data_IF_274685691119
#
_entry.id   IF_274685691119
#
_cell.length_a   1.000
_cell.length_b   1.000
_cell.length_c   1.000
_cell.angle_alpha   90.00
_cell.angle_beta   90.00
_cell.angle_gamma   90.00
#
_symmetry.space_group_name_H-M   'P 1'
#
loop_
_entity.id
_entity.type
_entity.pdbx_description
1 polymer ?
#
# COMPACT_ATOMS: atom_id res chain seq x y z
N UNK A 1 1.35 34.28 -29.74
CA UNK A 1 2.59 33.38 -29.27
C UNK A 1 1.76 31.92 -30.01
N UNK A 2 0.76 31.49 -29.79
CA UNK A 2 0.50 30.24 -30.71
C UNK A 2 0.67 30.39 -32.36
N UNK A 3 -0.22 31.23 -32.28
CA UNK A 3 -0.27 31.80 -34.40
C UNK A 3 0.91 31.53 -34.56
N UNK A 4 2.52 31.85 -34.00
CA UNK A 4 3.84 32.19 -33.98
C UNK A 4 4.24 30.85 -34.30
N UNK A 5 4.04 29.94 -33.30
CA UNK A 5 4.16 28.51 -33.23
C UNK A 5 3.33 27.86 -34.90
N UNK A 6 2.71 28.14 -34.56
CA UNK A 6 1.78 27.44 -36.39
C UNK A 6 2.37 27.71 -37.52
N UNK A 7 2.87 29.20 -37.33
CA UNK A 7 3.71 29.86 -38.51
C UNK A 7 5.12 29.22 -38.66
N UNK A 8 5.73 29.05 -37.62
CA UNK A 8 7.09 28.56 -37.58
C UNK A 8 6.50 26.92 -37.98
N UNK A 9 6.13 25.98 -37.86
CA UNK A 9 5.60 24.70 -38.62
C UNK A 9 5.41 24.68 -39.76
N UNK A 10 4.36 25.42 -40.06
CA UNK A 10 4.00 26.17 -41.81
C UNK A 10 4.73 26.06 -42.64
N UNK A 11 5.94 26.84 -42.02
CA UNK A 11 6.86 27.50 -42.92
C UNK A 11 8.24 26.39 -42.64
N UNK A 12 8.15 25.22 -42.06
CA UNK A 12 9.64 23.73 -42.05
C UNK A 12 8.98 22.51 -42.56
N UNK A 13 7.53 22.78 -42.50
CA UNK A 13 6.95 21.47 -42.90
C UNK A 13 7.08 21.47 -44.28
N UNK A 14 6.70 20.34 -45.03
CA UNK A 14 6.17 19.94 -46.59
C UNK A 14 4.36 20.19 -46.66
N UNK A 15 3.39 20.29 -47.63
CA UNK A 15 2.31 20.11 -47.60
C UNK A 15 2.06 18.75 -47.12
N UNK A 16 2.65 17.91 -47.43
CA UNK A 16 2.76 16.01 -46.89
C UNK A 16 2.76 16.57 -45.25
N UNK A 17 3.47 16.56 -45.24
CA UNK A 17 3.66 16.57 -43.55
C UNK A 17 2.79 17.45 -42.58
N UNK A 18 2.58 18.62 -42.86
CA UNK A 18 1.84 19.19 -42.75
C UNK A 18 0.23 18.48 -42.50
N UNK A 19 -0.44 18.04 -43.80
CA UNK A 19 -1.54 16.93 -43.57
C UNK A 19 -1.11 15.81 -42.98
N UNK A 20 0.51 15.45 -42.65
CA UNK A 20 0.69 13.81 -41.58
C UNK A 20 0.48 14.66 -40.36
N UNK A 21 0.71 15.85 -40.03
CA UNK A 21 0.96 16.14 -38.58
C UNK A 21 -0.59 16.35 -38.36
N UNK A 22 -1.68 17.15 -39.27
CA UNK A 22 -2.98 17.32 -38.88
C UNK A 22 -4.13 16.27 -39.22
N UNK A 23 -3.88 15.44 -40.01
CA UNK A 23 -4.91 14.27 -39.99
C UNK A 23 -4.77 13.12 -39.57
N UNK A 24 -3.63 12.92 -38.93
CA UNK A 24 -3.28 11.25 -39.12
C UNK A 24 -2.11 10.49 -38.11
N UNK A 25 -2.27 11.16 -37.01
CA UNK A 25 -1.53 10.89 -35.32
C UNK A 25 -1.64 9.15 -35.76
N UNK A 26 -2.71 8.24 -35.52
CA UNK A 26 -2.51 7.04 -35.95
C UNK A 26 -1.95 6.45 -37.00
N UNK A 27 -1.12 7.24 -38.02
CA UNK A 27 -1.04 6.44 -39.25
C UNK A 27 0.71 6.29 -39.19
N UNK A 28 0.53 7.33 -38.80
CA UNK A 28 2.45 7.54 -38.70
C UNK A 28 3.19 6.41 -38.09
N UNK A 29 2.91 5.84 -36.74
CA UNK A 29 3.12 4.48 -36.36
C UNK A 29 3.67 3.43 -37.17
N UNK A 30 2.15 3.60 -37.77
CA UNK A 30 2.38 2.03 -39.38
C UNK A 30 3.26 2.22 -40.35
N UNK A 31 3.34 3.95 -40.32
CA UNK A 31 4.20 4.26 -41.60
C UNK A 31 5.79 3.94 -41.06
N UNK A 32 6.14 4.17 -39.54
CA UNK A 32 7.60 4.34 -39.05
C UNK A 32 8.07 3.01 -38.81
N UNK A 33 7.17 2.12 -38.82
CA UNK A 33 7.69 0.94 -37.95
C UNK A 33 7.73 -0.06 -40.17
N UNK A 34 7.55 0.54 -40.86
CA UNK A 34 7.47 -0.28 -41.84
C UNK A 34 8.00 0.14 -43.42
N UNK A 35 7.92 1.69 -43.34
CA UNK A 35 8.48 2.09 -44.84
C UNK A 35 9.21 3.60 -45.19
N UNK A 36 9.02 4.25 -43.34
CA UNK A 36 10.38 5.60 -43.63
C UNK A 36 10.56 6.07 -42.43
N UNK A 37 11.55 5.54 -41.62
CA UNK A 37 11.83 6.16 -40.60
C UNK A 37 13.22 7.36 -40.52
N UNK A 38 13.64 7.67 -41.41
CA UNK A 38 14.27 9.00 -41.62
C UNK A 38 13.11 10.60 -41.62
N UNK A 39 12.08 10.10 -42.60
CA UNK A 39 11.51 11.42 -42.29
C UNK A 39 10.65 11.17 -41.24
N UNK A 40 10.44 10.20 -40.36
CA UNK A 40 9.71 10.20 -39.26
C UNK A 40 10.75 10.51 -38.11
N UNK A 41 12.06 10.72 -38.17
CA UNK A 41 13.44 11.22 -37.41
C UNK A 41 13.24 13.09 -37.55
N UNK A 42 13.13 13.09 -38.93
CA UNK A 42 13.08 14.54 -39.20
C UNK A 42 11.85 15.37 -38.84
N UNK A 43 10.46 14.45 -38.78
CA UNK A 43 9.60 15.60 -38.18
C UNK A 43 9.54 15.97 -36.67
N UNK A 44 10.11 14.84 -36.13
CA UNK A 44 10.52 14.64 -34.51
C UNK A 44 11.16 15.56 -33.95
N UNK A 45 11.84 15.69 -34.78
CA UNK A 45 13.63 16.88 -34.72
C UNK A 45 13.01 17.69 -34.48
N UNK A 46 11.82 18.55 -35.81
CA UNK A 46 11.20 19.92 -36.20
C UNK A 46 10.25 19.64 -34.95
N UNK A 47 9.68 18.90 -34.52
CA UNK A 47 8.86 19.06 -33.13
C UNK A 47 9.33 19.63 -32.29
N UNK A 48 10.35 18.64 -31.41
CA UNK A 48 11.01 18.70 -30.20
C UNK A 48 11.75 20.15 -30.34
N UNK A 49 12.65 20.52 -31.14
CA UNK A 49 13.37 21.54 -31.38
C UNK A 49 11.95 22.91 -30.73
N UNK A 50 10.79 22.95 -32.05
CA UNK A 50 10.07 24.07 -31.69
C UNK A 50 9.06 24.17 -30.29
N UNK A 51 8.25 23.03 -30.22
CA UNK A 51 7.96 22.79 -28.92
C UNK A 51 8.45 23.33 -27.96
N UNK A 52 9.95 22.57 -27.80
CA UNK A 52 10.94 23.35 -26.56
C UNK A 52 11.46 24.88 -26.36
N UNK A 53 11.50 25.22 -27.66
CA UNK A 53 11.64 26.76 -27.50
C UNK A 53 10.47 27.67 -27.59
N UNK A 54 9.45 26.81 -27.62
CA UNK A 54 8.11 27.21 -27.16
C UNK A 54 8.09 27.53 -25.91
N UNK A 55 7.89 26.36 -25.09
CA UNK A 55 8.13 26.34 -23.64
C UNK A 55 8.89 27.29 -22.67
N UNK A 56 10.19 27.65 -24.07
CA UNK A 56 11.17 28.46 -22.83
C UNK A 56 10.41 30.15 -23.19
N UNK A 57 9.88 30.47 -24.32
CA UNK A 57 9.63 31.45 -24.70
C UNK A 57 8.02 31.85 -23.87
N UNK A 58 7.61 30.81 -23.23
CA UNK A 58 5.99 31.06 -22.86
C UNK A 58 5.83 30.94 -21.33
N UNK A 59 5.31 32.02 -20.60
CA UNK A 59 4.91 31.88 -19.29
C UNK A 59 4.29 30.84 -18.43
N UNK A 60 4.47 30.10 -17.73
CA UNK A 60 3.60 29.14 -17.28
C UNK A 60 2.16 29.44 -17.03
N UNK A 61 1.75 30.58 -16.77
CA UNK A 61 0.13 31.13 -16.54
C UNK A 61 -0.27 31.33 -17.93
N UNK A 62 -0.06 31.16 -19.17
CA UNK A 62 -0.10 31.28 -20.55
C UNK A 62 -0.76 29.65 -20.81
N UNK A 63 -0.47 28.63 -20.11
CA UNK A 63 -0.93 27.88 -20.05
C UNK A 63 -2.37 27.70 -19.46
N UNK A 64 -2.10 27.79 -18.48
CA UNK A 64 -3.53 28.02 -17.96
C UNK A 64 -5.10 29.02 -18.31
N UNK A 65 -4.34 29.22 -19.74
CA UNK A 65 -5.33 29.97 -20.61
C UNK A 65 -5.74 29.06 -21.70
N UNK A 66 -5.75 28.07 -21.66
CA UNK A 66 -6.09 26.77 -22.73
C UNK A 66 -6.91 27.29 -23.70
N UNK A 67 -6.78 27.17 -25.13
CA UNK A 67 -7.42 27.39 -26.22
C UNK A 67 -7.37 26.31 -27.11
N UNK A 68 -8.64 25.80 -27.49
CA UNK A 68 -9.08 24.51 -28.49
C UNK A 68 -7.33 24.10 -29.27
N UNK A 69 -6.38 24.93 -29.83
CA UNK A 69 -5.54 25.25 -30.46
C UNK A 69 -4.69 24.83 -29.61
N UNK A 70 -3.99 25.48 -28.74
CA UNK A 70 -2.98 24.57 -27.70
C UNK A 70 -3.53 23.00 -27.71
N UNK A 71 -4.86 23.16 -27.50
CA UNK A 71 -5.02 21.15 -26.35
C UNK A 71 -4.97 20.50 -28.00
N UNK A 72 -5.16 20.58 -29.25
CA UNK A 72 -4.92 19.88 -30.42
C UNK A 72 -3.45 19.68 -30.60
N UNK A 73 -2.82 20.94 -30.28
CA UNK A 73 -1.37 20.84 -30.00
C UNK A 73 -0.02 19.99 -29.02
N UNK A 74 -0.85 19.99 -27.80
CA UNK A 74 -0.25 19.11 -26.68
C UNK A 74 -0.89 17.74 -27.42
N UNK A 75 -2.19 17.43 -27.19
CA UNK A 75 -2.66 16.33 -27.82
C UNK A 75 -1.46 15.39 -29.18
N UNK A 76 -1.20 16.09 -29.71
CA UNK A 76 -0.55 15.84 -30.92
C UNK A 76 1.04 15.54 -30.96
N UNK A 77 1.33 16.32 -29.44
CA UNK A 77 2.82 16.70 -28.72
C UNK A 77 2.89 14.86 -28.13
N UNK A 78 1.83 14.88 -27.32
CA UNK A 78 1.66 13.51 -26.77
C UNK A 78 1.47 12.35 -27.56
N UNK A 79 1.03 12.19 -28.71
CA UNK A 79 0.70 11.46 -29.53
C UNK A 79 2.52 10.97 -30.16
N UNK A 80 3.23 12.03 -30.67
CA UNK A 80 4.72 11.75 -31.55
C UNK A 80 5.91 11.82 -29.89
N UNK A 81 5.23 11.77 -28.94
CA UNK A 81 6.76 11.48 -27.89
C UNK A 81 6.18 10.19 -27.10
N UNK A 82 4.82 9.50 -27.36
CA UNK A 82 4.17 8.24 -26.31
C UNK A 82 4.02 7.44 -26.82
N UNK A 83 3.69 7.04 -28.51
CA UNK A 83 3.10 6.40 -29.23
C UNK A 83 4.61 4.91 -29.66
N UNK A 84 5.61 6.15 -29.92
CA UNK A 84 6.73 4.98 -30.12
C UNK A 84 7.15 4.34 -29.32
N UNK A 85 7.20 5.36 -27.73
CA UNK A 85 7.63 4.18 -26.83
C UNK A 85 7.07 2.74 -26.91
N UNK A 86 5.42 2.78 -26.69
CA UNK A 86 4.70 1.54 -26.61
C UNK A 86 4.80 0.35 -27.39
N UNK A 87 5.31 0.86 -29.30
CA UNK A 87 6.17 -0.08 -29.97
C UNK A 87 7.58 -0.35 -30.04
N UNK A 88 8.35 -0.09 -29.14
CA UNK A 88 9.58 -0.37 -29.11
C UNK A 88 10.63 0.40 -30.26
N UNK A 89 10.51 1.33 -30.48
CA UNK A 89 11.03 2.10 -31.61
C UNK A 89 11.94 3.02 -31.11
N UNK A 90 12.99 2.47 -31.05
CA UNK A 90 13.97 2.54 -30.00
C UNK A 90 14.86 3.87 -30.67
N UNK A 91 14.57 4.28 -32.11
CA UNK A 91 15.15 5.49 -32.65
C UNK A 91 14.62 6.63 -32.21
N UNK A 92 13.59 7.03 -31.56
CA UNK A 92 13.39 8.14 -31.00
C UNK A 92 13.39 9.01 -29.99
N UNK A 93 14.37 8.29 -29.20
CA UNK A 93 14.81 8.16 -27.97
C UNK A 93 16.48 8.34 -27.84
N UNK A 94 16.73 8.52 -29.37
CA UNK A 94 18.75 8.24 -29.04
C UNK A 94 19.11 9.25 -28.38
N UNK A 95 20.63 9.25 -28.50
CA UNK A 95 21.22 10.43 -27.76
C UNK A 95 21.05 11.78 -28.04
N UNK A 96 21.02 11.59 -29.44
CA UNK A 96 20.42 13.02 -30.48
C UNK A 96 19.53 13.58 -29.50
N UNK A 97 18.26 13.34 -29.08
CA UNK A 97 17.01 13.94 -28.78
C UNK A 97 17.09 13.89 -27.15
N UNK A 98 17.83 13.19 -26.33
CA UNK A 98 17.97 13.62 -25.13
C UNK A 98 17.69 14.64 -24.38
N UNK A 99 18.55 15.99 -24.88
CA UNK A 99 18.86 16.99 -24.24
C UNK A 99 17.03 18.08 -24.43
N UNK A 100 15.87 17.94 -25.66
CA UNK A 100 15.55 18.33 -25.68
C UNK A 100 14.33 17.61 -24.77
N UNK A 101 14.23 16.28 -24.81
CA UNK A 101 13.30 15.33 -23.92
C UNK A 101 13.26 16.33 -22.54
N UNK A 102 14.42 16.11 -21.36
CA UNK A 102 14.83 16.48 -20.62
C UNK A 102 14.49 18.04 -20.39
N UNK A 103 14.57 18.83 -21.54
CA UNK A 103 13.54 20.43 -21.51
C UNK A 103 11.83 20.20 -21.41
N UNK A 104 11.90 19.71 -22.00
CA UNK A 104 10.18 19.13 -22.26
C UNK A 104 9.81 18.65 -20.35
N UNK A 105 10.59 17.73 -20.41
CA UNK A 105 10.15 17.39 -18.62
C UNK A 105 10.29 18.81 -17.81
N UNK A 106 11.51 18.94 -17.80
CA UNK A 106 11.15 20.10 -16.71
C UNK A 106 10.50 21.18 -17.25
N UNK A 107 9.61 21.58 -18.38
CA UNK A 107 8.82 22.56 -18.54
C UNK A 107 7.51 21.83 -18.42
N UNK A 108 7.12 20.68 -18.24
CA UNK A 108 5.60 19.76 -18.06
C UNK A 108 5.88 20.10 -16.17
N UNK A 109 7.01 19.90 -15.79
CA UNK A 109 7.43 20.34 -14.40
C UNK A 109 6.69 21.58 -13.71
N UNK A 110 7.48 22.72 -14.30
CA UNK A 110 7.27 23.80 -14.16
C UNK A 110 5.59 24.40 -14.90
N UNK A 111 5.21 23.77 -15.59
CA UNK A 111 3.24 23.86 -15.74
C UNK A 111 2.84 23.39 -14.73
N UNK A 112 3.39 22.05 -14.39
CA UNK A 112 2.29 21.37 -12.97
C UNK A 112 2.55 22.02 -11.87
N UNK A 113 3.75 22.66 -11.58
CA UNK A 113 3.98 23.45 -10.38
C UNK A 113 3.32 24.77 -10.35
N UNK A 114 3.04 25.68 -11.61
CA UNK A 114 2.28 26.57 -11.44
C UNK A 114 0.41 26.67 -11.05
N UNK A 115 0.33 25.44 -11.55
CA UNK A 115 -1.55 24.83 -10.99
C UNK A 115 -1.65 24.76 -10.02
N UNK A 116 -0.46 24.59 -8.90
CA UNK A 116 -0.62 24.47 -7.45
C UNK A 116 -0.73 26.15 -7.07
N UNK A 117 -0.32 26.90 -7.20
CA UNK A 117 -0.14 27.95 -7.26
C UNK A 117 -1.53 28.91 -7.41
N UNK A 118 -2.53 28.47 -8.32
CA UNK A 118 -4.37 28.59 -8.54
C UNK A 118 -4.66 28.67 -7.27
N UNK A 119 -5.41 29.74 -7.16
CA UNK A 119 -6.51 29.85 -5.76
C UNK A 119 -8.04 29.07 -6.41
N UNK A 120 -8.24 28.89 -7.55
CA UNK A 120 -9.02 28.03 -8.11
C UNK A 120 -9.11 27.04 -9.27
N UNK A 121 -9.52 25.84 -8.69
CA UNK A 121 -9.40 24.79 -10.22
C UNK A 121 -10.18 24.90 -10.86
N UNK A 122 -10.20 25.71 -11.93
CA UNK A 122 -11.48 25.80 -12.65
C UNK A 122 -10.65 24.36 -14.17
N UNK A 123 -11.65 24.10 -14.65
CA UNK A 123 -12.08 23.18 -15.72
C UNK A 123 -10.32 23.28 -16.51
N UNK A 124 -10.08 24.22 -16.97
CA UNK A 124 -8.75 24.33 -17.74
C UNK A 124 -7.96 24.29 -16.47
N UNK A 125 -7.24 24.28 -15.39
CA UNK A 125 -6.50 23.96 -14.77
C UNK A 125 -6.50 22.44 -14.55
N UNK A 126 -7.76 21.58 -13.85
CA UNK A 126 -8.11 20.04 -13.97
C UNK A 126 -7.66 19.65 -15.59
N UNK A 127 -7.62 20.16 -16.33
CA UNK A 127 -7.38 19.70 -17.59
C UNK A 127 -6.01 19.68 -17.62
N UNK A 128 -5.14 20.93 -17.25
CA UNK A 128 -3.52 21.04 -17.76
C UNK A 128 -2.65 20.19 -16.92
N UNK A 129 -3.87 19.71 -15.63
CA UNK A 129 -2.60 18.92 -14.54
C UNK A 129 -3.07 17.80 -15.29
N UNK A 130 -4.48 17.36 -15.52
CA UNK A 130 -4.27 15.58 -16.50
C UNK A 130 -3.22 15.73 -17.59
N UNK A 131 -3.38 16.35 -18.02
CA UNK A 131 -2.21 16.64 -19.32
C UNK A 131 -0.69 16.40 -19.04
N UNK A 132 -0.93 17.09 -17.98
CA UNK A 132 0.80 17.02 -17.86
C UNK A 132 1.14 15.91 -17.15
N UNK A 133 0.44 14.98 -16.29
CA UNK A 133 0.90 14.09 -15.76
C UNK A 133 1.29 12.54 -16.31
N UNK A 134 -0.01 12.69 -17.52
CA UNK A 134 -0.28 11.72 -18.34
C UNK A 134 1.26 11.66 -18.94
N UNK A 135 1.47 13.12 -19.29
CA UNK A 135 2.65 13.33 -20.67
C UNK A 135 4.28 13.21 -19.55
N UNK A 136 3.88 13.29 -18.56
CA UNK A 136 5.34 12.68 -17.41
C UNK A 136 5.07 11.15 -17.36
N UNK A 137 4.05 10.97 -17.21
CA UNK A 137 4.01 9.17 -16.95
C UNK A 137 4.76 8.71 -18.27
N UNK A 138 4.32 9.11 -19.70
CA UNK A 138 5.25 8.48 -20.36
C UNK A 138 6.75 8.94 -20.63
N UNK A 139 7.05 9.87 -20.35
CA UNK A 139 8.59 9.92 -19.89
C UNK A 139 9.22 8.91 -19.25
N UNK A 140 8.57 8.51 -18.27
CA UNK A 140 9.03 7.44 -17.48
C UNK A 140 9.21 6.18 -17.90
N UNK A 141 8.57 6.08 -19.21
CA UNK A 141 8.65 4.71 -20.30
C UNK A 141 10.56 5.00 -20.68
N UNK A 142 10.78 5.72 -20.58
CA UNK A 142 12.09 5.97 -21.02
C UNK A 142 13.62 5.97 -20.43
N UNK A 143 14.17 5.11 -20.57
CA UNK A 143 15.14 4.80 -19.00
C UNK A 143 16.08 6.11 -18.54
N UNK A 144 16.38 6.86 -20.09
CA UNK A 144 17.65 7.74 -19.48
C UNK A 144 16.55 8.97 -19.26
N UNK A 145 15.24 9.36 -19.47
CA UNK A 145 14.29 10.49 -19.37
C UNK A 145 13.89 10.07 -17.50
N UNK A 146 13.88 8.79 -17.96
CA UNK A 146 13.21 8.49 -16.16
C UNK A 146 14.40 8.78 -15.06
N UNK A 147 15.95 8.42 -15.60
CA UNK A 147 16.97 8.72 -14.88
C UNK A 147 16.60 10.39 -14.16
N UNK A 148 16.89 10.70 -15.16
CA UNK A 148 16.69 12.89 -15.89
C UNK A 148 15.78 12.85 -14.35
N UNK A 149 14.22 12.24 -14.84
CA UNK A 149 13.06 12.73 -13.68
C UNK A 149 13.50 12.53 -12.50
N UNK A 150 14.34 11.74 -11.88
CA UNK A 150 14.85 11.68 -10.50
C UNK A 150 15.63 12.43 -10.12
N UNK A 151 16.54 13.58 -10.82
CA UNK A 151 16.84 14.45 -10.21
C UNK A 151 16.45 15.94 -10.28
N UNK A 152 15.15 16.00 -10.78
CA UNK A 152 14.46 17.15 -10.63
C UNK A 152 13.86 17.44 -9.14
N UNK A 153 14.00 18.25 -8.94
CA UNK A 153 13.69 18.98 -7.23
C UNK A 153 12.21 18.70 -7.06
N UNK A 154 11.42 18.47 -6.10
CA UNK A 154 10.10 19.03 -5.39
C UNK A 154 9.17 18.24 -6.67
N UNK A 155 9.43 17.03 -7.80
CA UNK A 155 8.94 16.50 -8.29
C UNK A 155 7.96 15.31 -7.77
N UNK A 156 8.51 14.19 -7.04
CA UNK A 156 7.57 13.37 -5.71
C UNK A 156 7.10 13.97 -4.72
N UNK A 157 7.20 15.52 -4.36
CA UNK A 157 6.15 16.17 -3.54
C UNK A 157 4.66 16.70 -4.59
N UNK A 158 5.52 17.18 -6.15
CA UNK A 158 3.78 17.55 -6.57
C UNK A 158 3.30 16.46 -7.12
N UNK A 159 3.59 15.43 -7.23
CA UNK A 159 3.08 14.01 -7.97
C UNK A 159 2.21 13.71 -6.33
N UNK A 160 2.52 13.61 -5.44
CA UNK A 160 1.78 12.97 -4.41
C UNK A 160 0.71 14.07 -4.07
N UNK A 161 0.89 15.21 -4.16
CA UNK A 161 -0.65 16.09 -4.32
C UNK A 161 -1.43 16.07 -5.36
N UNK A 162 -1.03 15.39 -6.39
CA UNK A 162 -1.77 15.03 -7.81
C UNK A 162 -2.54 13.87 -7.02
N UNK A 163 -1.89 12.95 -6.59
CA UNK A 163 -2.85 11.79 -5.67
C UNK A 163 -4.06 12.38 -5.03
N UNK A 164 -4.56 13.53 -4.34
CA UNK A 164 -5.55 14.14 -3.89
C UNK A 164 -6.47 14.96 -4.34
N UNK A 165 -5.92 14.49 -6.01
CA UNK A 165 -7.21 15.18 -6.54
C UNK A 165 -8.18 14.15 -6.96
N UNK A 166 -9.41 15.01 -7.15
CA UNK A 166 -10.49 14.21 -7.57
C UNK A 166 -10.96 13.72 -9.02
N UNK A 167 -9.78 12.85 -9.56
CA UNK A 167 -10.02 12.19 -11.05
C UNK A 167 -9.29 10.77 -10.74
N UNK A 168 -9.57 9.71 -10.97
CA UNK A 168 -8.96 8.46 -10.89
C UNK A 168 -7.93 8.35 -12.18
N UNK A 169 -7.96 8.44 -13.15
CA UNK A 169 -7.12 8.41 -14.07
C UNK A 169 -5.92 8.98 -13.99
N UNK A 170 -6.15 10.51 -13.74
CA UNK A 170 -5.19 11.24 -12.85
C UNK A 170 -4.37 11.09 -12.31
N UNK A 171 -4.64 10.26 -10.69
CA UNK A 171 -4.59 9.67 -9.19
C UNK A 171 -3.37 8.52 -9.94
N UNK A 172 -4.07 7.48 -10.70
CA UNK A 172 -3.21 6.42 -11.33
C UNK A 172 -1.81 6.80 -12.21
N UNK A 173 -2.20 8.10 -12.61
CA UNK A 173 -0.92 8.45 -13.85
C UNK A 173 0.15 8.88 -12.96
N UNK A 174 -0.25 9.53 -11.78
CA UNK A 174 0.27 10.01 -10.44
C UNK A 174 1.56 9.28 -9.72
N UNK A 175 0.84 8.07 -9.63
CA UNK A 175 1.35 6.41 -8.85
C UNK A 175 2.37 5.79 -9.70
N UNK A 176 1.25 6.02 -11.04
CA UNK A 176 2.52 5.44 -12.22
C UNK A 176 3.87 6.36 -11.93
N UNK A 177 4.52 7.64 -12.27
CA UNK A 177 5.10 8.12 -12.29
C UNK A 177 5.75 8.23 -10.78
N UNK A 178 5.15 8.14 -9.86
CA UNK A 178 5.90 7.98 -8.45
C UNK A 178 6.60 6.36 -8.31
N UNK A 179 5.71 5.28 -8.98
CA UNK A 179 6.37 4.12 -8.84
C UNK A 179 7.71 3.62 -9.26
N UNK A 180 7.99 4.93 -10.52
CA UNK A 180 8.80 4.79 -10.96
C UNK A 180 10.52 5.56 -10.53
N UNK A 181 10.18 6.34 -10.18
CA UNK A 181 10.97 7.74 -9.23
C UNK A 181 11.31 7.62 -7.83
N UNK A 182 10.43 7.17 -7.26
CA UNK A 182 10.79 6.52 -5.82
C UNK A 182 11.64 5.67 -5.40
N UNK A 183 12.62 5.56 -4.18
CA UNK A 183 13.30 4.40 -4.49
C UNK A 183 12.51 3.58 -3.12
N UNK A 184 12.77 2.90 -2.72
CA UNK A 184 12.46 1.70 -1.38
C UNK A 184 12.25 2.21 -0.18
N UNK A 185 12.89 2.95 0.43
CA UNK A 185 12.76 3.92 1.65
C UNK A 185 11.32 5.11 1.56
N UNK A 186 11.36 5.81 0.30
CA UNK A 186 10.40 6.62 0.23
C UNK A 186 8.86 6.27 -0.02
N UNK A 187 9.15 4.93 -0.48
CA UNK A 187 7.29 4.23 -0.58
C UNK A 187 7.21 3.71 0.95
N UNK A 188 8.09 2.92 1.15
CA UNK A 188 7.91 2.53 2.58
C UNK A 188 7.34 3.71 4.15
N UNK A 189 7.25 4.72 3.39
CA UNK A 189 6.96 5.56 4.02
C UNK A 189 5.78 7.16 3.81
N UNK A 190 5.38 5.85 2.79
CA UNK A 190 3.69 6.78 1.92
C UNK A 190 2.85 7.09 3.11
N UNK A 191 2.05 8.15 3.30
CA UNK A 191 1.15 7.81 4.46
C UNK A 191 -0.13 8.03 4.30
N UNK A 192 -0.93 7.08 2.78
CA UNK A 192 -2.06 6.68 2.76
C UNK A 192 -1.99 5.57 2.17
N UNK A 193 -1.84 4.31 2.58
CA UNK A 193 -1.32 2.86 1.75
C UNK A 193 -2.97 2.54 1.15
N UNK A 194 -4.07 2.61 1.99
CA UNK A 194 -5.35 2.68 1.40
C UNK A 194 -5.37 2.83 0.03
N UNK A 195 -5.35 4.10 0.30
CA UNK A 195 -5.47 5.09 -0.97
C UNK A 195 -4.80 4.70 -2.34
N UNK A 196 -3.56 4.15 -1.97
CA UNK A 196 -3.21 3.40 -3.24
C UNK A 196 -3.52 1.97 -3.91
N UNK A 197 -3.74 1.69 -3.14
CA UNK A 197 -4.76 -0.17 -2.90
C UNK A 197 -5.99 -0.02 -3.49
N UNK A 198 -6.33 1.01 -3.41
CA UNK A 198 -8.35 1.26 -4.04
C UNK A 198 -7.71 1.91 -5.25
N UNK A 199 -7.16 2.41 -5.45
CA UNK A 199 -6.70 3.22 -6.69
C UNK A 199 -6.42 2.13 -7.61
N UNK A 200 -5.18 1.24 -7.74
CA UNK A 200 -5.06 0.41 -8.39
C UNK A 200 -5.98 -0.91 -8.36
N UNK A 201 -6.54 -1.17 -7.26
CA UNK A 201 -7.88 -2.34 -7.85
C UNK A 201 -8.85 -2.06 -8.44
N UNK A 202 -9.41 -0.60 -8.00
CA UNK A 202 -9.84 -0.09 -9.34
C UNK A 202 -10.18 -0.37 -10.84
N UNK A 203 -8.29 -0.07 -10.87
CA UNK A 203 -8.27 -0.41 -12.77
C UNK A 203 -7.56 -1.87 -13.16
N UNK A 204 -7.66 -2.64 -11.65
CA UNK A 204 -6.99 -3.86 -12.08
C UNK A 204 -8.83 -4.85 -12.26
N UNK A 205 -9.35 -4.35 -11.59
CA UNK A 205 -10.79 -4.64 -11.67
C UNK A 205 -11.64 -4.82 -12.78
N UNK A 206 -11.18 -3.24 -13.34
CA UNK A 206 -11.97 -2.69 -14.85
C UNK A 206 -11.65 -3.36 -15.67
N UNK A 207 -10.17 -3.48 -16.11
CA UNK A 207 -8.95 -4.70 -16.59
C UNK A 207 -9.08 -5.60 -16.93
N UNK A 208 -9.65 -6.52 -16.24
CA UNK A 208 -8.69 -7.75 -16.38
C UNK A 208 -9.49 -8.80 -16.97
N UNK A 209 -10.68 -8.83 -17.38
CA UNK A 209 -11.32 -9.53 -18.17
C UNK A 209 -11.56 -9.19 -19.89
N UNK A 210 -11.10 -8.15 -19.92
CA UNK A 210 -10.95 -7.10 -21.29
C UNK A 210 -9.85 -7.40 -22.24
N UNK A 211 -9.85 -8.14 -22.96
CA UNK A 211 -8.70 -8.87 -24.01
C UNK A 211 -8.07 -7.30 -24.49
N UNK A 212 -8.86 -6.36 -24.84
CA UNK A 212 -8.73 -4.97 -25.67
C UNK A 212 -8.02 -4.03 -24.56
N UNK A 213 -8.02 -4.17 -23.61
CA UNK A 213 -6.92 -3.72 -22.06
C UNK A 213 -6.29 -4.22 -21.72
N UNK A 214 -5.54 -5.29 -22.30
CA UNK A 214 -4.44 -6.66 -21.35
C UNK A 214 -3.08 -5.26 -21.63
N UNK A 215 -2.76 -4.44 -22.86
CA UNK A 215 -1.63 -3.26 -22.01
C UNK A 215 -1.72 -2.78 -21.22
N UNK A 216 -3.17 -1.84 -20.57
CA UNK A 216 -3.71 -0.99 -19.79
C UNK A 216 -3.66 -1.89 -18.48
N UNK A 217 -3.51 -2.94 -18.72
CA UNK A 217 -3.70 -4.13 -17.13
C UNK A 217 -2.05 -4.41 -16.63
N UNK A 218 -1.58 -4.95 -17.90
CA UNK A 218 0.15 -4.85 -17.26
C UNK A 218 0.52 -3.66 -16.87
N UNK A 219 0.26 -2.48 -17.36
CA UNK A 219 0.82 -1.39 -17.05
C UNK A 219 0.68 -0.63 -15.61
N UNK A 220 -0.59 -1.54 -15.22
CA UNK A 220 -1.61 -1.04 -14.16
C UNK A 220 -0.35 -1.69 -12.67
N UNK A 221 -0.35 -3.32 -12.92
CA UNK A 221 0.79 -4.27 -12.58
C UNK A 221 2.36 -4.17 -12.21
N UNK A 222 2.73 -2.76 -13.46
CA UNK A 222 3.52 -2.82 -13.53
C UNK A 222 4.26 -1.49 -12.42
N UNK A 223 2.78 -0.46 -12.28
CA UNK A 223 3.71 0.09 -11.10
C UNK A 223 3.30 -0.20 -9.64
N UNK A 224 2.09 -1.03 -9.70
CA UNK A 224 1.64 -1.80 -8.22
C UNK A 224 2.93 -2.63 -7.56
N UNK A 225 3.55 -3.32 -8.59
CA UNK A 225 4.73 -4.23 -8.44
C UNK A 225 5.82 -3.58 -7.16
N UNK A 226 5.89 -2.03 -7.53
CA UNK A 226 6.65 -1.36 -7.00
C UNK A 226 5.90 -1.04 -5.49
N UNK A 227 4.67 -0.64 -5.24
CA UNK A 227 4.25 -0.37 -4.18
C UNK A 227 4.12 -1.50 -2.87
N UNK A 228 3.66 -2.67 -3.73
CA UNK A 228 4.07 -3.68 -2.73
C UNK A 228 5.54 -3.97 -1.60
N UNK A 229 6.45 -3.32 -1.88
CA UNK A 229 6.98 -3.18 -1.12
C UNK A 229 6.81 -2.60 0.63
N UNK A 230 5.62 -1.85 0.52
CA UNK A 230 4.97 -0.97 1.27
C UNK A 230 4.02 -2.43 2.42
N UNK A 231 4.49 -2.64 3.64
CA UNK A 231 3.39 -3.59 3.86
C UNK A 231 1.90 -3.28 4.08
N UNK A 232 1.66 -2.29 4.53
CA UNK A 232 -0.21 -1.66 4.84
C UNK A 232 -0.40 -1.87 3.26
N UNK A 233 0.29 -1.76 1.99
CA UNK A 233 -0.28 -1.61 1.27
C UNK A 233 -0.70 -2.91 0.36
N UNK A 234 0.31 -4.14 0.87
CA UNK A 234 0.19 -5.72 0.56
C UNK A 234 -1.12 -5.84 1.95
N UNK A 235 -1.47 -5.75 2.32
CA UNK A 235 -2.63 -5.45 3.65
C UNK A 235 -3.83 -5.09 2.62
N UNK A 236 -3.80 -4.13 2.58
CA UNK A 236 -4.53 -3.27 1.91
C UNK A 236 -5.51 -3.89 0.54
N UNK A 237 -4.67 -4.76 0.12
CA UNK A 237 -4.72 -5.04 -1.87
C UNK A 237 -5.25 -6.27 -1.32
N UNK A 238 -4.79 -7.14 -0.09
CA UNK A 238 -4.98 -8.51 0.04
C UNK A 238 -6.73 -8.53 0.68
N UNK A 239 -7.12 -7.43 1.77
CA UNK A 239 -8.52 -7.13 2.00
C UNK A 239 -9.69 -6.71 1.35
N UNK A 240 -8.71 -6.02 -0.44
CA UNK A 240 -9.99 -5.92 -1.51
C UNK A 240 -9.68 -6.83 -2.42
N UNK A 241 -9.54 -8.34 -1.61
CA UNK A 241 -9.56 -9.87 -2.80
C UNK A 241 -8.71 -9.10 -4.26
N UNK A 242 -7.35 -8.79 -3.79
CA UNK A 242 -6.35 -9.00 -5.11
C UNK A 242 -5.49 -10.16 -6.05
N UNK A 243 -5.95 -10.96 -4.85
CA UNK A 243 -5.43 -12.89 -5.14
C UNK A 243 -6.12 -13.34 -6.22
N UNK A 244 -7.38 -13.11 -6.52
CA UNK A 244 -8.31 -14.12 -7.24
C UNK A 244 -8.01 -13.27 -8.60
N UNK A 245 -7.85 -11.79 -8.78
CA UNK A 245 -7.50 -10.72 -9.79
C UNK A 245 -6.14 -10.97 -10.95
N UNK A 246 -5.01 -11.30 -9.43
CA UNK A 246 -3.19 -11.95 -10.09
C UNK A 246 -3.53 -13.06 -10.73
N UNK A 247 -3.91 -14.30 -10.06
CA UNK A 247 -4.56 -15.69 -10.60
C UNK A 247 -5.08 -15.93 -11.82
N UNK A 248 -5.89 -15.04 -12.18
CA UNK A 248 -7.07 -15.60 -13.08
C UNK A 248 -5.99 -14.39 -14.68
N UNK A 249 -4.88 -14.51 -14.22
CA UNK A 249 -3.92 -13.44 -15.51
C UNK A 249 -3.82 -15.05 -16.36
N UNK A 250 -3.93 -14.88 -17.87
CA UNK A 250 -3.81 -15.46 -18.58
C UNK A 250 -2.50 -15.74 -19.15
N UNK A 251 -1.94 -16.91 -18.96
CA UNK A 251 -0.51 -17.67 -18.70
C UNK A 251 -0.24 -17.67 -20.04
N UNK A 252 -1.07 -17.14 -21.69
CA UNK A 252 -0.69 -17.08 -22.31
C UNK A 252 0.51 -15.98 -23.15
N UNK A 253 -0.13 -15.06 -21.77
CA UNK A 253 0.59 -13.60 -21.71
C UNK A 253 1.77 -13.23 -20.94
N UNK A 254 3.34 -13.92 -21.31
CA UNK A 254 3.68 -14.37 -20.54
C UNK A 254 4.66 -13.05 -20.00
N UNK A 255 3.94 -11.95 -20.74
CA UNK A 255 4.54 -10.93 -19.61
C UNK A 255 3.67 -10.39 -18.80
N UNK A 256 2.35 -10.53 -19.13
CA UNK A 256 1.43 -10.15 -17.89
C UNK A 256 1.13 -11.23 -17.05
N UNK A 257 1.44 -12.51 -16.94
CA UNK A 257 1.57 -13.61 -15.84
C UNK A 257 2.59 -13.07 -15.29
N UNK A 258 4.41 -12.70 -15.89
CA UNK A 258 5.28 -12.56 -14.82
C UNK A 258 5.08 -11.39 -13.99
N UNK A 259 4.28 -9.94 -14.61
CA UNK A 259 4.14 -9.09 -13.41
C UNK A 259 3.19 -9.40 -12.37
N UNK A 260 2.46 -10.09 -12.86
CA UNK A 260 1.53 -11.06 -12.16
C UNK A 260 1.74 -11.57 -10.79
N UNK A 261 2.46 -12.20 -11.52
CA UNK A 261 3.02 -13.29 -10.57
C UNK A 261 3.90 -12.89 -9.71
N UNK A 262 4.76 -11.70 -10.20
CA UNK A 262 6.29 -10.88 -9.12
C UNK A 262 5.25 -10.16 -8.07
N UNK A 263 4.11 -9.98 -8.09
CA UNK A 263 3.19 -9.52 -7.39
C UNK A 263 2.35 -10.90 -6.27
N UNK A 264 2.06 -11.56 -6.69
CA UNK A 264 1.81 -12.70 -5.93
C UNK A 264 2.79 -13.01 -5.33
N UNK A 265 3.77 -13.25 -5.42
CA UNK A 265 4.96 -14.06 -4.53
C UNK A 265 5.02 -13.20 -3.34
N UNK A 266 5.22 -11.31 -3.78
CA UNK A 266 5.32 -10.45 -2.59
C UNK A 266 3.99 -10.40 -1.77
N UNK A 267 2.62 -11.28 -2.16
CA UNK A 267 2.08 -11.40 -1.43
C UNK A 267 1.32 -12.25 -0.70
N UNK A 268 2.17 -13.74 -1.49
CA UNK A 268 1.66 -15.06 -0.72
C UNK A 268 2.46 -15.15 0.81
N UNK A 269 3.57 -14.33 1.37
CA UNK A 269 4.11 -14.43 2.48
C UNK A 269 3.20 -13.89 3.58
N UNK A 270 2.73 -12.24 2.71
CA UNK A 270 1.52 -11.55 3.59
C UNK A 270 0.22 -11.75 4.11
N UNK A 271 -0.27 -12.80 2.48
CA UNK A 271 -1.57 -13.48 2.67
C UNK A 271 -1.31 -14.87 3.35
N UNK A 272 -0.30 -15.32 3.85
CA UNK A 272 0.06 -15.84 4.39
C UNK A 272 0.51 -15.86 6.13
N UNK A 273 0.65 -14.29 6.00
CA UNK A 273 0.37 -13.60 7.44
C UNK A 273 -1.05 -12.84 7.60
N UNK A 274 -1.85 -12.74 6.54
CA UNK A 274 -3.18 -12.15 6.67
C UNK A 274 -3.93 -13.25 6.92
N UNK A 275 -3.75 -14.70 6.11
CA UNK A 275 -4.37 -16.09 6.18
C UNK A 275 -4.06 -17.06 7.13
N UNK A 276 -2.51 -16.84 7.75
CA UNK A 276 -2.53 -17.22 9.10
C UNK A 276 -2.62 -15.66 9.83
N UNK A 277 -3.36 -16.00 11.09
CA UNK A 277 -4.37 -14.98 11.60
C UNK A 277 -3.34 -14.18 12.10
N UNK A 278 -2.67 -13.00 11.51
CA UNK A 278 -2.54 -12.22 12.66
C UNK A 278 -3.92 -12.31 13.52
N UNK A 279 -3.06 -12.14 15.03
CA UNK A 279 -4.12 -12.33 15.80
C UNK A 279 -5.10 -11.03 16.44
N UNK A 280 -6.24 -10.85 14.96
CA UNK A 280 -7.17 -11.13 15.14
C UNK A 280 -7.56 -12.29 15.00
N UNK A 281 -6.99 -13.20 15.85
CA UNK A 281 -7.97 -14.10 16.06
C UNK A 281 -9.19 -13.56 15.87
N UNK A 282 -10.32 -13.67 15.25
CA UNK A 282 -11.51 -13.56 15.65
C UNK A 282 -11.66 -14.91 16.53
N UNK A 283 -11.48 -14.58 17.77
CA UNK A 283 -11.66 -15.37 18.81
C UNK A 283 -12.88 -15.45 18.84
N UNK A 284 -13.91 -16.49 19.30
CA UNK A 284 -14.97 -16.89 18.78
C UNK A 284 -15.66 -15.67 20.46
N UNK A 285 -14.55 -15.48 20.93
CA UNK A 285 -14.88 -14.94 22.60
C UNK A 285 -13.91 -13.89 22.86
N UNK A 286 -14.32 -12.26 22.89
CA UNK A 286 -13.08 -11.53 23.65
C UNK A 286 -12.68 -11.86 25.05
N UNK A 287 -13.79 -12.33 25.72
CA UNK A 287 -13.11 -12.70 27.36
C UNK A 287 -13.82 -14.68 27.74
N UNK A 288 -12.89 -15.53 27.98
CA UNK A 288 -13.10 -16.52 28.92
C UNK A 288 -13.49 -15.96 30.09
N UNK A 289 -14.21 -15.83 31.03
CA UNK A 289 -14.32 -16.02 32.41
C UNK A 289 -14.26 -17.51 33.14
N UNK A 290 -12.73 -17.68 33.72
CA UNK A 290 -12.45 -18.98 34.42
C UNK A 290 -13.00 -18.55 36.16
N UNK A 291 -13.42 -19.28 36.68
CA UNK A 291 -14.41 -19.25 37.78
C UNK A 291 -14.83 -20.21 39.03
N UNK A 292 -14.39 -19.96 40.42
CA UNK A 292 -15.48 -21.22 40.96
C UNK A 292 -16.98 -20.67 41.42
N UNK A 293 -17.87 -22.32 41.20
CA UNK A 293 -19.28 -22.03 41.17
C UNK A 293 -19.39 -21.15 42.73
N UNK A 294 -18.56 -21.27 43.34
CA UNK A 294 -18.41 -20.27 45.11
C UNK A 294 -18.61 -18.85 44.46
N UNK A 295 -17.89 -18.16 43.61
CA UNK A 295 -18.01 -16.95 42.93
C UNK A 295 -18.65 -16.40 42.06
N UNK A 296 -19.53 -17.33 41.32
CA UNK A 296 -20.62 -16.95 40.58
C UNK A 296 -21.69 -16.12 40.62
N UNK A 297 -21.70 -15.54 42.02
CA UNK A 297 -22.80 -13.91 41.48
C UNK A 297 -22.04 -12.84 41.03
N UNK A 298 -20.87 -12.94 41.85
CA UNK A 298 -19.70 -11.71 41.11
C UNK A 298 -19.34 -11.88 40.02
N UNK A 299 -19.44 -13.17 39.54
CA UNK A 299 -18.79 -13.52 38.03
C UNK A 299 -19.92 -13.05 37.13
N UNK A 300 -20.79 -13.41 37.41
CA UNK A 300 -22.00 -12.91 36.49
C UNK A 300 -22.32 -11.29 36.48
N UNK A 301 -22.06 -10.36 37.07
CA UNK A 301 -22.12 -9.49 37.28
C UNK A 301 -21.11 -8.81 36.40
N UNK A 302 -20.04 -8.89 36.76
CA UNK A 302 -18.90 -8.36 35.54
C UNK A 302 -19.20 -9.02 34.10
N UNK A 303 -19.68 -10.17 33.95
CA UNK A 303 -20.37 -10.78 32.69
C UNK A 303 -21.05 -10.07 32.12
N UNK A 304 -22.04 -9.90 33.15
CA UNK A 304 -23.18 -8.78 32.32
C UNK A 304 -22.68 -7.55 32.26
N UNK A 305 -21.89 -6.44 32.68
CA UNK A 305 -21.71 -5.61 32.30
C UNK A 305 -20.06 -5.65 31.32
N UNK A 306 -19.22 -6.12 31.06
CA UNK A 306 -18.68 -6.58 29.81
C UNK A 306 -19.51 -7.13 28.41
N UNK A 307 -20.64 -7.78 28.82
CA UNK A 307 -21.63 -7.70 27.62
C UNK A 307 -22.28 -5.84 27.03
N UNK A 308 -22.62 -5.34 28.28
CA UNK A 308 -23.40 -4.32 28.02
C UNK A 308 -22.07 -3.18 27.30
N UNK A 309 -20.83 -3.63 27.59
CA UNK A 309 -19.69 -2.52 26.98
C UNK A 309 -19.68 -3.25 25.11
N UNK A 310 -20.30 -4.54 24.73
CA UNK A 310 -19.44 -4.96 23.73
C UNK A 310 -18.80 -5.92 23.49
N UNK A 311 -18.26 -6.60 24.61
CA UNK A 311 -17.86 -8.12 24.70
C UNK A 311 -18.38 -8.80 24.03
N UNK A 312 -17.44 -10.20 23.76
CA UNK A 312 -18.22 -11.60 23.38
C UNK A 312 -17.71 -12.31 24.69
N UNK A 313 -18.35 -12.47 25.67
CA UNK A 313 -17.88 -13.14 26.58
C UNK A 313 -17.89 -14.86 26.71
N UNK A 314 -17.19 -15.38 26.89
CA UNK A 314 -18.05 -17.41 27.47
C UNK A 314 -17.89 -17.10 28.87
N UNK A 315 -18.46 -17.71 29.43
CA UNK A 315 -18.37 -17.91 30.76
C UNK A 315 -19.04 -19.16 30.98
N UNK A 316 -19.25 -20.18 31.24
CA UNK A 316 -19.98 -21.49 30.99
C UNK A 316 -21.05 -21.27 32.61
N UNK A 317 -22.41 -21.18 32.32
CA UNK A 317 -23.42 -21.09 33.20
C UNK A 317 -24.22 -21.99 34.10
N UNK A 318 -23.27 -23.61 33.65
CA UNK A 318 -24.05 -24.60 33.80
C UNK A 318 -23.03 -26.18 34.30
N UNK A 319 -21.77 -25.61 34.52
CA UNK A 319 -20.81 -27.06 34.91
C UNK A 319 -21.53 -28.45 35.21
N UNK A 320 -23.10 -28.22 34.82
CA UNK A 320 -23.45 -29.60 36.02
C UNK A 320 -24.22 -30.78 34.31
N UNK A 321 -24.00 -29.75 33.14
CA UNK A 321 -24.87 -30.52 31.94
C UNK A 321 -24.03 -30.55 30.72
N UNK A 322 -23.06 -30.19 30.74
CA UNK A 322 -22.09 -30.94 29.67
C UNK A 322 -21.24 -30.00 28.82
N UNK A 323 -20.62 -28.67 29.32
CA UNK A 323 -19.25 -28.59 28.96
C UNK A 323 -18.09 -29.74 28.98
N UNK A 324 -18.03 -30.76 27.82
CA UNK A 324 -16.85 -31.65 27.81
C UNK A 324 -15.52 -30.61 28.23
N UNK A 325 -14.35 -31.52 29.01
CA UNK A 325 -13.12 -30.95 28.78
C UNK A 325 -12.98 -30.79 27.17
N UNK A 326 -12.96 -30.80 26.35
CA UNK A 326 -13.27 -30.25 25.21
C UNK A 326 -13.77 -29.05 24.38
N UNK A 327 -15.16 -29.04 25.20
CA UNK A 327 -15.92 -27.67 25.01
C UNK A 327 -15.06 -26.57 25.85
N UNK A 328 -14.70 -26.90 26.89
CA UNK A 328 -13.44 -26.05 27.52
C UNK A 328 -11.70 -25.51 26.95
N UNK A 329 -11.51 -26.28 26.59
CA UNK A 329 -10.27 -26.46 25.66
C UNK A 329 -10.41 -25.55 24.55
N UNK A 330 -11.73 -25.66 23.68
CA UNK A 330 -11.58 -25.14 22.63
C UNK A 330 -12.63 -23.35 23.24
N UNK A 331 -12.67 -23.22 23.98
CA UNK A 331 -12.82 -22.30 24.51
C UNK A 331 -12.12 -21.51 24.97
N UNK A 332 -11.38 -21.90 25.54
CA UNK A 332 -9.85 -21.36 26.06
C UNK A 332 -8.85 -20.57 24.62
N UNK A 333 -9.05 -21.84 23.64
CA UNK A 333 -8.01 -21.87 22.71
C UNK A 333 -8.93 -20.77 21.64
N UNK A 334 -9.96 -20.30 21.80
CA UNK A 334 -10.90 -19.25 21.00
C UNK A 334 -11.32 -18.09 21.70
N UNK A 335 -10.55 -17.88 22.64
CA UNK A 335 -10.53 -16.42 23.66
C UNK A 335 -9.95 -15.89 23.49
N UNK A 336 -9.92 -14.14 23.44
CA UNK A 336 -8.07 -13.22 23.48
C UNK A 336 -8.15 -13.26 24.69
N UNK A 337 -8.67 -12.84 25.90
CA UNK A 337 -8.30 -12.90 27.48
C UNK A 337 -8.76 -14.14 28.42
N UNK A 338 -8.36 -14.58 28.80
CA UNK A 338 -8.64 -15.26 29.70
C UNK A 338 -8.41 -15.00 31.24
N UNK A 339 -9.91 -14.53 31.65
CA UNK A 339 -9.60 -14.22 32.96
C UNK A 339 -10.08 -15.03 33.94
N UNK A 340 -8.84 -15.18 35.04
CA UNK A 340 -8.69 -16.07 36.09
C UNK A 340 -9.58 -15.14 37.60
N UNK A 341 -10.46 -15.55 38.05
CA UNK A 341 -11.18 -15.43 38.60
C UNK A 341 -10.64 -15.86 39.96
N UNK A 342 -9.67 -15.02 40.87
CA UNK A 342 -9.53 -16.24 42.36
C UNK A 342 -9.63 -15.85 43.42
N UNK A 343 -10.30 -16.93 43.98
CA UNK A 343 -10.40 -17.24 45.11
C UNK A 343 -9.71 -18.66 46.13
N UNK A 344 -9.94 -18.57 47.41
CA UNK A 344 -9.42 -20.26 47.77
C UNK A 344 -10.18 -21.16 47.44
N UNK A 345 -11.50 -21.37 46.82
CA UNK A 345 -12.30 -21.99 46.07
C UNK A 345 -11.67 -22.61 44.41
N UNK A 346 -11.45 -21.34 44.14
CA UNK A 346 -10.56 -21.68 42.46
C UNK A 346 -9.70 -22.50 42.74
N UNK A 347 -8.72 -21.77 43.99
CA UNK A 347 -7.01 -22.51 44.13
C UNK A 347 -7.21 -23.91 44.09
N UNK A 348 -8.51 -24.37 45.14
CA UNK A 348 -8.73 -25.98 45.56
C UNK A 348 -9.80 -26.91 44.31
N UNK A 349 -9.74 -26.13 43.44
CA UNK A 349 -10.88 -26.65 42.35
C UNK A 349 -9.75 -27.21 41.17
N UNK A 350 -9.46 -28.76 40.94
CA UNK A 350 -9.30 -29.29 39.79
C UNK A 350 -9.12 -28.54 38.65
N UNK A 351 -10.61 -28.79 38.46
CA UNK A 351 -10.72 -28.25 36.75
C UNK A 351 -10.57 -26.93 36.82
N UNK A 352 -11.05 -26.19 37.66
CA UNK A 352 -10.16 -24.32 37.86
C UNK A 352 -8.29 -24.70 37.42
N UNK A 353 -8.07 -25.59 37.78
CA UNK A 353 -6.31 -26.01 38.38
C UNK A 353 -6.41 -26.24 36.73
N UNK A 354 -7.05 -27.06 36.02
CA UNK A 354 -6.30 -27.54 34.74
C UNK A 354 -6.91 -26.39 33.37
N UNK A 355 -7.90 -25.84 33.97
CA UNK A 355 -7.79 -25.08 32.73
C UNK A 355 -7.05 -23.19 33.07
N UNK A 356 -6.56 -23.47 34.04
CA UNK A 356 -5.74 -21.82 34.19
C UNK A 356 -4.11 -22.66 33.88
N UNK A 357 -3.50 -24.21 33.92
CA UNK A 357 -2.57 -24.63 33.57
C UNK A 357 -2.67 -24.48 31.83
N UNK A 358 -3.62 -24.79 31.58
CA UNK A 358 -4.29 -25.38 30.21
C UNK A 358 -4.22 -23.86 29.29
N UNK A 359 -4.38 -22.75 29.63
CA UNK A 359 -4.42 -20.93 29.42
C UNK A 359 -2.95 -20.93 29.32
N UNK A 360 -2.55 -20.93 30.52
CA UNK A 360 -1.13 -20.59 30.80
C UNK A 360 -0.03 -21.30 29.93
N UNK A 361 -0.14 -22.70 29.54
CA UNK A 361 0.58 -23.35 28.81
C UNK A 361 0.11 -23.25 26.87
N UNK A 362 -0.91 -22.99 26.90
CA UNK A 362 -1.00 -22.15 25.48
C UNK A 362 -0.43 -21.22 25.44
N UNK A 363 -0.32 -19.99 26.07
CA UNK A 363 0.43 -18.91 26.06
C UNK A 363 -0.71 -17.34 25.80
N UNK A 364 -2.08 -17.92 26.52
CA UNK A 364 -2.67 -17.02 26.26
C UNK A 364 -2.91 -16.21 26.80
N UNK A 365 -3.54 -14.61 26.90
CA UNK A 365 -3.26 -13.28 27.91
C UNK A 365 -4.50 -13.56 29.09
N UNK A 366 -3.63 -14.02 30.61
CA UNK A 366 -4.30 -13.92 31.29
C UNK A 366 -4.75 -12.72 32.19
N UNK A 367 -5.67 -12.45 32.63
CA UNK A 367 -6.08 -10.83 33.43
C UNK A 367 -6.72 -11.76 35.00
N UNK A 368 -5.43 -11.67 35.53
CA UNK A 368 -5.74 -12.03 37.24
C UNK A 368 -6.53 -11.14 38.23
N UNK A 369 -7.72 -11.83 38.45
CA UNK A 369 -9.25 -11.04 38.95
C UNK A 369 -8.86 -11.26 40.75
N UNK A 370 -8.98 -10.65 41.39
CA UNK A 370 -9.24 -11.02 42.67
C UNK A 370 -10.79 -10.73 42.78
N UNK A 371 -11.93 -12.05 43.77
CA UNK A 371 -12.99 -12.18 43.96
C UNK A 371 -13.27 -12.70 45.20
N UNK A 372 -12.36 -12.96 46.10
CA UNK A 372 -12.49 -13.19 47.79
C UNK A 372 -11.86 -12.15 48.07
N UNK A 373 -12.17 -11.78 49.60
CA UNK A 373 -11.48 -10.77 50.43
C UNK A 373 -10.15 -11.36 50.90
N UNK A 374 -9.39 -10.62 51.08
CA UNK A 374 -7.66 -10.49 51.59
C UNK A 374 -7.31 -12.04 50.90
N UNK A 375 -7.59 -12.73 49.65
CA UNK A 375 -6.96 -13.54 48.88
C UNK A 375 -5.88 -12.97 48.60
N UNK A 376 -5.10 -14.33 48.77
CA UNK A 376 -3.47 -13.74 48.02
C UNK A 376 -2.95 -14.94 46.97
N UNK A 377 -2.75 -15.23 45.60
CA UNK A 377 -2.28 -16.46 45.20
C UNK A 377 -1.02 -16.61 45.49
N UNK A 378 -0.80 -17.70 45.71
CA UNK A 378 0.13 -18.79 46.38
C UNK A 378 0.30 -20.18 45.32
N UNK A 379 1.61 -20.85 45.40
CA UNK A 379 1.91 -22.00 44.92
C UNK A 379 1.47 -22.21 43.50
N UNK A 380 0.64 -22.80 43.17
CA UNK A 380 0.79 -22.92 41.78
C UNK A 380 0.01 -21.87 40.81
N UNK A 381 -0.91 -21.42 41.52
CA UNK A 381 -1.72 -20.16 41.19
C UNK A 381 -0.85 -18.83 41.20
N UNK A 382 -0.08 -18.83 42.32
CA UNK A 382 0.95 -17.79 42.17
C UNK A 382 1.83 -17.85 41.06
N UNK A 383 2.01 -18.65 40.58
CA UNK A 383 3.64 -19.06 39.59
C UNK A 383 2.81 -19.13 38.04
N UNK A 384 2.10 -18.97 37.33
CA UNK A 384 1.00 -18.47 36.80
C UNK A 384 0.90 -17.25 37.04
N UNK A 385 -0.01 -16.66 37.61
CA UNK A 385 -0.05 -14.93 37.66
C UNK A 385 0.85 -14.29 37.95
N UNK A 386 1.54 -14.36 38.13
CA UNK A 386 3.38 -13.60 38.36
C UNK A 386 3.50 -12.88 37.55
N UNK A 387 3.82 -11.53 37.57
CA UNK A 387 4.63 -10.89 36.78
C UNK A 387 2.97 -10.06 36.39
N UNK A 388 2.01 -10.18 36.65
CA UNK A 388 0.74 -9.88 36.36
C UNK A 388 0.11 -8.75 37.31
N UNK A 389 -0.47 -7.68 36.68
CA UNK A 389 -1.24 -6.65 37.03
C UNK A 389 -2.74 -7.33 37.94
N UNK A 390 -3.07 -6.71 39.06
CA UNK A 390 -4.02 -7.57 39.90
C UNK A 390 -5.80 -7.02 39.91
N UNK A 391 -6.28 -6.78 39.36
CA UNK A 391 -7.24 -6.19 39.41
C UNK A 391 -8.69 -6.49 40.78
N UNK A 392 -9.09 -5.98 41.75
CA UNK A 392 -9.12 -6.26 42.52
C UNK A 392 -10.69 -5.64 42.94
N UNK A 393 -11.75 -6.88 42.50
CA UNK A 393 -12.86 -6.59 42.87
C UNK A 393 -13.96 -6.13 44.81
N UNK A 394 -12.79 -6.69 45.23
CA UNK A 394 -13.80 -6.53 46.71
C UNK A 394 -12.88 -5.84 47.67
N UNK A 395 -12.02 -5.25 47.47
CA UNK A 395 -11.14 -4.22 47.93
C UNK A 395 -11.92 -2.85 47.51
N UNK A 396 -12.47 -2.30 46.37
CA UNK A 396 -12.79 -1.25 46.20
C UNK A 396 -14.50 -1.29 45.62
N UNK A 397 -14.92 -0.29 45.32
CA UNK A 397 -16.46 -0.35 44.83
C UNK A 397 -16.19 -0.98 43.65
N UNK A 398 -17.42 -2.04 42.78
CA UNK A 398 -17.38 -2.17 41.93
C UNK A 398 -16.98 -1.51 40.61
N UNK A 399 -17.59 -0.62 40.46
CA UNK A 399 -17.37 0.34 39.32
C UNK A 399 -15.83 0.85 39.59
N UNK A 400 -15.30 1.10 40.35
CA UNK A 400 -13.91 1.19 40.33
C UNK A 400 -13.23 -0.02 40.13
N UNK A 401 -13.87 -1.04 40.56
CA UNK A 401 -12.90 -2.27 39.59
C UNK A 401 -12.83 -2.51 38.61
N UNK A 402 -14.18 -2.22 37.99
CA UNK A 402 -14.52 -2.20 36.93
C UNK A 402 -13.61 -1.41 35.84
N UNK A 403 -13.49 -0.49 36.38
CA UNK A 403 -12.94 0.79 34.94
C UNK A 403 -11.16 0.32 35.34
N UNK A 404 -10.62 -0.40 36.72
CA UNK A 404 -9.33 -0.50 36.27
C UNK A 404 -9.19 -1.68 35.15
N UNK A 405 -10.38 -2.89 35.68
CA UNK A 405 -10.12 -3.86 34.03
C UNK A 405 -10.84 -3.13 33.14
N UNK A 406 -10.90 -2.36 32.47
CA UNK A 406 -10.93 -2.23 30.99
C UNK A 406 -9.79 -1.17 31.00
N UNK A 407 -9.20 -0.55 31.63
CA UNK A 407 -7.71 -0.40 31.36
C UNK A 407 -6.61 -1.35 31.10
N UNK A 408 -6.61 -2.35 31.76
CA UNK A 408 -6.04 -3.44 32.09
C UNK A 408 -5.87 -4.65 30.92
N UNK A 409 -7.40 -4.47 30.06
CA UNK A 409 -7.72 -5.03 28.78
C UNK A 409 -7.31 -4.11 27.72
N UNK A 410 -6.90 -2.85 27.72
CA UNK A 410 -6.76 -1.57 26.66
C UNK A 410 -4.85 -1.76 26.91
N UNK A 411 -4.59 -1.67 28.20
CA UNK A 411 -2.89 -1.96 28.11
C UNK A 411 -2.46 -2.81 27.31
N UNK A 412 -3.06 -4.30 27.50
CA UNK A 412 -2.85 -5.47 27.16
C UNK A 412 -2.25 -5.29 25.40
N UNK A 413 -3.58 -4.94 24.97
CA UNK A 413 -3.43 -4.46 23.51
C UNK A 413 -2.84 -4.08 23.23
N UNK A 414 -2.47 -2.64 23.81
CA UNK A 414 -1.64 -1.80 23.16
C UNK A 414 -0.11 -2.20 23.08
N UNK A 415 0.39 -3.05 24.33
CA UNK A 415 1.74 -3.40 24.62
C UNK A 415 1.97 -4.67 23.53
N UNK A 416 0.99 -5.28 22.96
CA UNK A 416 0.86 -6.36 21.97
C UNK A 416 1.39 -5.52 20.73
N UNK A 417 0.96 -4.16 20.32
CA UNK A 417 1.42 -3.53 18.95
C UNK A 417 3.02 -3.40 19.10
N UNK A 418 3.36 -2.93 20.69
CA UNK A 418 4.85 -2.42 20.74
C UNK A 418 5.47 -3.29 20.77
N UNK A 419 5.39 -4.66 20.70
CA UNK A 419 6.44 -5.50 21.18
C UNK A 419 6.44 -6.51 19.61
N UNK A 420 5.53 -6.63 18.81
CA UNK A 420 5.59 -6.71 17.46
C UNK A 420 6.28 -5.80 16.56
N UNK A 421 6.62 -4.29 16.82
CA UNK A 421 7.69 -3.79 16.50
C UNK A 421 9.02 -3.98 16.64
N UNK A 422 9.43 -4.36 18.40
CA UNK A 422 10.59 -4.87 18.42
C UNK A 422 11.31 -5.80 18.11
N UNK A 423 10.44 -6.86 17.62
CA UNK A 423 11.04 -8.27 17.38
C UNK A 423 11.55 -8.36 16.07
N UNK A 424 10.46 -7.38 15.43
CA UNK A 424 11.28 -7.09 13.84
C UNK A 424 12.49 -6.13 14.20
N UNK A 425 13.15 -5.56 15.03
CA UNK A 425 14.32 -4.70 15.06
C UNK A 425 15.57 -5.60 15.63
N UNK A 426 15.23 -6.37 16.39
CA UNK A 426 16.46 -7.09 16.51
C UNK A 426 16.71 -8.52 15.92
N UNK A 427 15.64 -9.02 15.14
CA UNK A 427 15.96 -10.08 13.81
C UNK A 427 16.69 -9.09 12.74
N UNK A 428 16.73 -8.41 12.54
CA UNK A 428 17.44 -7.69 11.88
C UNK A 428 18.58 -7.46 12.02
N UNK A 429 19.00 -6.84 12.77
CA UNK A 429 20.76 -6.68 13.53
C UNK A 429 21.48 -8.27 13.69
N UNK A 430 20.45 -9.18 13.92
CA UNK A 430 21.08 -10.61 14.12
C UNK A 430 21.64 -11.50 12.56
N UNK A 431 20.58 -10.55 11.92
CA UNK A 431 21.18 -11.09 10.32
C UNK A 431 21.92 -10.27 9.81
N UNK A 432 22.17 -9.18 10.27
CA UNK A 432 23.59 -8.45 9.24
C UNK A 432 24.81 -8.70 10.45
N UNK A 433 24.77 -9.19 11.66
CA UNK A 433 26.16 -9.58 11.86
C UNK A 433 26.70 -11.09 11.79
N UNK A 434 25.54 -11.78 10.98
CA UNK A 434 26.10 -13.04 10.70
C UNK A 434 25.81 -13.04 9.35
N UNK A 435 26.36 -11.80 8.16
CA UNK A 435 26.22 -11.38 6.63
C UNK A 435 27.79 -11.18 7.04
N UNK A 436 28.24 -10.15 8.06
CA UNK A 436 29.48 -9.88 8.16
C UNK A 436 31.08 -10.72 8.08
N UNK A 437 30.43 -11.94 9.07
CA UNK A 437 31.14 -12.83 9.00
C UNK A 437 31.73 -14.02 8.39
N UNK A 438 30.85 -13.93 7.08
CA UNK A 438 31.00 -14.44 5.85
C UNK A 438 31.96 -14.03 5.14
N UNK A 439 31.73 -12.26 5.11
CA UNK A 439 32.60 -11.76 4.33
C UNK A 439 34.16 -11.58 4.36
N UNK A 440 34.60 -12.09 5.71
CA UNK A 440 36.20 -12.19 6.22
C UNK A 440 36.43 -13.31 5.61
N UNK A 441 35.75 -14.57 5.53
CA UNK A 441 36.30 -15.67 5.26
C UNK A 441 36.61 -15.98 3.59
N UNK A 442 35.87 -14.91 2.56
CA UNK A 442 35.99 -15.32 1.30
C UNK A 442 37.08 -14.34 0.60
N UNK A 443 37.79 -13.27 1.56
CA UNK A 443 38.59 -12.22 0.97
C UNK A 443 40.18 -12.90 1.28
N UNK A 444 40.68 -14.22 2.01
CA UNK A 444 41.61 -15.01 2.20
C UNK A 444 41.99 -15.96 1.02
N UNK A 445 41.05 -16.22 0.60
CA UNK A 445 41.20 -16.54 -0.86
C UNK A 445 41.65 -16.63 -2.35
N UNK A 446 41.61 -15.45 -2.48
CA UNK A 446 41.86 -14.97 -3.96
C UNK A 446 43.67 -13.92 -3.86
N UNK A 447 44.47 -14.43 -3.17
CA UNK A 447 45.30 -13.81 -3.90
C UNK A 447 46.58 -15.18 -3.22
N UNK A 448 46.67 -16.03 -4.31
CA UNK A 448 47.85 -16.84 -4.44
C UNK A 448 48.13 -17.01 -6.35
#
# INVERSE_FOLDING_TARGET
MIKRLEQNFVQKLDEDQMLFLHAMPRYLQWYSDYRDPENFIKILRILLKEFTAWFTNCQADSYLQRSSQIDAMICRLNYFLVRPIESYNVNIFSEEFYHDYCKLVLHWSLILSSTFSCSSYTTNVKSTIHTSIQTMYNFTLHLNVLNFMKTIPNLISMLLKVTDFDHDETQLNAYRCLSKIMIEADIKTMSNPSKIAAVHMEFLTNTINDSTKAARFYSVLESLKNFVQHDQVKIELIKQEVLPVLVTTDSSQLRLYRAAEGILWKLEKENEAVAKPTILNSYKYDIMISYSHKDKELCLQIHEQLIKDGFRVWLDKDCLRGSTMAGIANAIENSEYVMICMSNMYKQSVYCQSEAHYAFERSCRLIPIIVELNYKPDGWLGIIVSGKIYVDFVKVEFGIAYEKLKNEISEQQYQTLTQSSTISEEKYQINTMSMNTKHVELASESIV
#
